data_IF_673066726332
#
_entry.id   IF_673066726332
#
_cell.length_a   1.000
_cell.length_b   1.000
_cell.length_c   1.000
_cell.angle_alpha   90.00
_cell.angle_beta   90.00
_cell.angle_gamma   90.00
#
_symmetry.space_group_name_H-M   'P 1'
#
loop_
_entity.id
_entity.type
_entity.pdbx_description
1 polymer ?
#
# COMPACT_ATOMS: atom_id res chain seq x y z
N UNK A 1 27.01 -33.98 -51.71
CA UNK A 1 26.35 -33.94 -50.80
C UNK A 1 27.11 -33.37 -49.76
N UNK A 2 26.39 -32.21 -49.31
CA UNK A 2 26.43 -31.49 -48.45
C UNK A 2 26.31 -31.82 -47.06
N UNK A 3 27.07 -31.70 -45.95
CA UNK A 3 26.99 -31.56 -44.68
C UNK A 3 25.56 -30.45 -43.91
N UNK A 4 24.91 -31.66 -43.41
CA UNK A 4 24.04 -31.01 -42.11
C UNK A 4 24.69 -31.40 -40.96
N UNK A 5 25.87 -30.62 -40.45
CA UNK A 5 25.77 -29.86 -38.68
C UNK A 5 24.64 -28.80 -38.50
N UNK A 6 24.10 -29.49 -37.61
CA UNK A 6 22.73 -28.06 -36.91
C UNK A 6 23.61 -27.73 -35.72
N UNK A 7 23.96 -25.88 -35.89
CA UNK A 7 24.41 -24.72 -35.31
C UNK A 7 23.48 -25.05 -34.46
N UNK A 8 23.27 -25.67 -32.97
CA UNK A 8 23.18 -25.00 -31.87
C UNK A 8 23.60 -23.51 -31.60
N UNK A 9 22.67 -22.76 -31.54
CA UNK A 9 23.32 -21.41 -31.33
C UNK A 9 23.28 -21.19 -30.31
N UNK A 10 23.61 -21.39 -29.11
CA UNK A 10 23.99 -20.86 -27.26
C UNK A 10 23.59 -19.45 -28.06
N UNK A 11 22.55 -18.81 -27.60
CA UNK A 11 22.49 -17.52 -26.77
C UNK A 11 23.37 -17.13 -25.96
N UNK A 12 24.30 -17.06 -26.25
CA UNK A 12 25.46 -16.58 -25.55
C UNK A 12 25.21 -15.23 -25.16
N UNK A 13 24.73 -14.47 -24.88
CA UNK A 13 24.72 -12.48 -24.59
C UNK A 13 26.05 -12.08 -24.35
N UNK A 14 26.83 -11.42 -25.17
CA UNK A 14 27.88 -10.48 -24.92
C UNK A 14 27.34 -9.85 -23.44
N UNK A 15 28.63 -9.72 -22.34
CA UNK A 15 28.54 -8.88 -21.29
C UNK A 15 28.17 -7.15 -21.51
N UNK A 16 28.32 -6.49 -22.74
CA UNK A 16 28.21 -5.64 -23.60
C UNK A 16 26.42 -5.36 -23.68
N UNK A 17 25.61 -6.07 -23.57
CA UNK A 17 24.24 -5.58 -23.90
C UNK A 17 23.72 -5.16 -22.30
N UNK A 18 23.80 -5.71 -21.49
CA UNK A 18 23.67 -4.90 -19.76
C UNK A 18 24.18 -3.71 -19.86
N UNK A 19 25.08 -3.41 -20.21
CA UNK A 19 25.55 -1.63 -19.99
C UNK A 19 24.52 -0.39 -21.08
N UNK A 20 23.52 -1.16 -22.17
CA UNK A 20 23.08 -0.16 -22.89
C UNK A 20 22.27 0.37 -22.32
N UNK A 21 22.34 1.84 -21.84
CA UNK A 21 22.05 3.17 -21.38
C UNK A 21 20.97 3.51 -23.19
N UNK A 22 19.94 3.13 -23.17
CA UNK A 22 19.43 3.91 -23.89
C UNK A 22 18.77 5.68 -24.37
N UNK A 23 19.52 6.03 -25.12
CA UNK A 23 19.26 7.52 -25.89
C UNK A 23 18.22 7.61 -27.16
N UNK A 24 17.97 6.44 -27.84
CA UNK A 24 17.39 6.70 -29.27
C UNK A 24 16.13 5.83 -29.04
N UNK A 25 15.99 6.15 -30.21
CA UNK A 25 13.99 5.06 -31.00
C UNK A 25 14.85 3.88 -31.51
N UNK A 26 15.94 4.40 -31.93
CA UNK A 26 16.86 2.94 -32.76
C UNK A 26 17.13 2.03 -31.76
N UNK A 27 17.20 2.24 -30.65
CA UNK A 27 17.58 1.25 -29.27
C UNK A 27 16.02 0.28 -29.43
N UNK A 28 15.19 0.87 -29.51
CA UNK A 28 13.49 0.03 -29.32
C UNK A 28 13.80 -1.58 -29.31
N UNK A 29 14.40 -2.53 -30.81
CA UNK A 29 14.43 -3.90 -30.73
C UNK A 29 14.92 -4.04 -29.85
N UNK A 30 16.33 -3.55 -29.39
CA UNK A 30 17.48 -4.30 -28.62
C UNK A 30 16.54 -4.18 -27.15
N UNK A 31 16.02 -3.11 -26.67
CA UNK A 31 15.07 -2.71 -25.54
C UNK A 31 14.22 -4.11 -25.30
N UNK A 32 13.41 -4.25 -26.63
CA UNK A 32 12.26 -5.40 -26.39
C UNK A 32 13.21 -6.63 -26.46
N UNK A 33 14.56 -7.11 -26.81
CA UNK A 33 15.04 -8.54 -26.44
C UNK A 33 15.56 -8.00 -24.87
N UNK A 34 16.44 -7.26 -24.68
CA UNK A 34 16.37 -7.76 -22.91
C UNK A 34 15.36 -7.57 -22.22
N UNK A 35 14.08 -7.01 -22.46
CA UNK A 35 13.04 -7.19 -21.83
C UNK A 35 12.50 -8.51 -21.98
N UNK A 36 11.82 -9.04 -22.84
CA UNK A 36 12.12 -10.55 -23.15
C UNK A 36 13.09 -11.64 -22.28
N UNK A 37 14.65 -11.50 -22.48
CA UNK A 37 15.08 -12.03 -21.83
C UNK A 37 15.39 -11.83 -20.68
N UNK A 38 15.11 -10.90 -19.96
CA UNK A 38 14.75 -10.61 -18.06
C UNK A 38 13.70 -11.14 -17.81
N UNK A 39 12.61 -10.92 -18.79
CA UNK A 39 10.97 -11.71 -18.60
C UNK A 39 11.35 -13.32 -18.21
N UNK A 40 12.33 -13.74 -19.62
CA UNK A 40 12.46 -15.22 -19.37
C UNK A 40 13.02 -15.84 -18.23
N UNK A 41 14.32 -14.97 -18.32
CA UNK A 41 15.35 -15.37 -16.96
C UNK A 41 14.24 -15.44 -15.22
N UNK A 42 13.68 -14.38 -15.54
CA UNK A 42 12.75 -14.07 -13.88
C UNK A 42 12.05 -15.22 -13.91
N UNK A 43 12.04 -15.88 -15.14
CA UNK A 43 10.93 -17.04 -14.92
C UNK A 43 12.05 -18.44 -15.07
N UNK A 44 13.02 -18.11 -14.89
CA UNK A 44 14.29 -19.51 -14.63
C UNK A 44 14.62 -19.99 -13.53
N UNK A 45 14.50 -20.96 -13.46
CA UNK A 45 15.07 -21.89 -11.69
C UNK A 45 15.79 -21.51 -11.71
N UNK A 46 17.02 -20.85 -12.38
CA UNK A 46 18.36 -20.62 -11.65
C UNK A 46 18.59 -19.31 -10.58
N UNK A 47 18.38 -19.46 -9.76
CA UNK A 47 18.56 -18.24 -8.89
C UNK A 47 19.23 -17.16 -8.59
N UNK A 48 20.79 -17.65 -8.75
CA UNK A 48 21.56 -16.43 -9.38
C UNK A 48 21.38 -15.40 -10.56
N UNK A 49 20.85 -16.07 -11.73
CA UNK A 49 20.82 -15.07 -12.86
C UNK A 49 19.64 -14.24 -13.01
N UNK A 50 18.16 -14.61 -12.33
CA UNK A 50 17.39 -13.88 -11.79
C UNK A 50 17.53 -12.88 -11.05
N UNK A 51 18.40 -12.87 -10.15
CA UNK A 51 18.86 -12.02 -9.15
C UNK A 51 19.60 -10.73 -9.43
N UNK A 52 20.55 -10.99 -10.60
CA UNK A 52 21.36 -9.43 -11.21
C UNK A 52 20.02 -8.94 -12.22
N UNK A 53 19.05 -9.48 -12.71
CA UNK A 53 18.23 -9.06 -13.21
C UNK A 53 17.07 -8.32 -13.02
N UNK A 54 16.80 -8.68 -11.43
CA UNK A 54 15.54 -7.84 -10.71
C UNK A 54 16.17 -6.61 -10.71
N UNK A 55 17.32 -6.92 -10.43
CA UNK A 55 18.32 -5.29 -9.48
C UNK A 55 18.18 -4.66 -11.08
N UNK A 56 18.62 -5.29 -12.22
CA UNK A 56 19.25 -4.18 -13.43
C UNK A 56 17.52 -3.80 -14.15
N UNK A 57 16.36 -4.60 -13.94
CA UNK A 57 14.75 -4.45 -14.64
C UNK A 57 14.72 -2.61 -13.43
N UNK A 58 14.63 -3.30 -12.09
CA UNK A 58 14.95 -1.57 -11.05
C UNK A 58 15.36 -0.06 -11.78
N UNK A 59 16.66 -0.68 -11.98
CA UNK A 59 17.48 0.47 -12.28
C UNK A 59 17.04 1.02 -13.72
N UNK A 60 16.28 -0.01 -14.95
CA UNK A 60 16.03 0.41 -15.55
C UNK A 60 14.32 1.48 -15.35
N UNK A 61 13.65 0.59 -15.09
CA UNK A 61 12.18 1.36 -14.59
C UNK A 61 12.58 3.04 -14.03
N UNK A 62 13.79 3.04 -13.32
CA UNK A 62 14.07 4.18 -12.50
C UNK A 62 14.64 5.24 -13.75
N UNK A 63 15.25 4.90 -14.83
CA UNK A 63 15.45 5.72 -16.10
C UNK A 63 14.82 5.88 -16.90
N UNK A 64 13.69 5.25 -17.61
CA UNK A 64 13.10 5.48 -18.47
C UNK A 64 11.54 4.83 -18.62
N UNK A 65 10.75 5.14 -17.49
CA UNK A 65 9.31 4.63 -17.05
C UNK A 65 8.49 4.35 -18.17
N UNK A 66 7.97 5.29 -18.92
CA UNK A 66 6.91 5.10 -20.21
C UNK A 66 7.18 4.38 -21.10
N UNK A 67 8.75 3.66 -21.50
CA UNK A 67 8.91 3.13 -22.67
C UNK A 67 9.09 1.50 -22.84
N UNK A 68 9.32 1.24 -21.17
CA UNK A 68 9.00 -0.20 -20.67
C UNK A 68 8.07 -0.29 -20.21
N UNK A 69 6.78 0.24 -19.21
CA UNK A 69 6.29 -0.36 -18.52
C UNK A 69 5.11 -1.07 -19.13
N UNK A 70 4.83 -0.57 -20.62
CA UNK A 70 3.58 -0.67 -20.86
C UNK A 70 3.82 -2.54 -21.48
N UNK A 71 5.04 -2.78 -22.09
CA UNK A 71 5.18 -3.99 -22.75
C UNK A 71 5.64 -4.87 -21.94
N UNK A 72 6.24 -4.69 -20.53
CA UNK A 72 6.19 -5.72 -19.16
C UNK A 72 4.62 -6.22 -18.81
N UNK A 73 4.09 -5.11 -18.86
CA UNK A 73 3.04 -5.22 -18.08
C UNK A 73 1.85 -6.60 -19.17
N UNK A 74 2.32 -6.20 -20.52
CA UNK A 74 1.78 -6.90 -21.88
C UNK A 74 2.49 -8.74 -21.84
N UNK A 75 3.47 -9.17 -21.15
CA UNK A 75 4.01 -10.02 -20.54
C UNK A 75 3.78 -10.68 -19.42
N UNK A 76 2.81 -9.75 -18.64
CA UNK A 76 2.63 -10.79 -17.79
C UNK A 76 3.63 -10.59 -16.71
N UNK A 77 4.57 -9.73 -16.45
CA UNK A 77 5.73 -9.11 -15.32
C UNK A 77 5.20 -9.42 -13.89
N UNK A 78 3.72 -8.86 -13.91
CA UNK A 78 2.74 -8.76 -12.34
C UNK A 78 3.09 -10.28 -11.94
N UNK A 79 2.65 -11.09 -12.50
CA UNK A 79 2.50 -12.60 -12.34
C UNK A 79 3.55 -13.15 -11.96
N UNK A 80 4.95 -12.62 -12.69
CA UNK A 80 6.02 -13.06 -12.31
C UNK A 80 6.72 -12.74 -11.14
N UNK A 81 7.02 -11.73 -10.88
CA UNK A 81 7.16 -10.67 -10.03
C UNK A 81 6.45 -11.71 -8.62
N UNK A 82 5.20 -11.46 -8.73
CA UNK A 82 4.34 -12.11 -7.60
C UNK A 82 4.99 -13.25 -7.18
N UNK A 83 5.00 -14.56 -8.27
CA UNK A 83 5.08 -15.70 -8.36
C UNK A 83 6.79 -15.90 -7.01
N UNK A 84 7.95 -15.13 -7.76
CA UNK A 84 9.03 -14.82 -7.24
C UNK A 84 8.93 -14.12 -5.73
N UNK A 85 8.06 -13.65 -5.32
CA UNK A 85 7.65 -13.12 -3.89
C UNK A 85 7.64 -14.36 -3.04
N UNK A 86 6.95 -15.28 -3.69
CA UNK A 86 6.49 -17.02 -2.34
C UNK A 86 7.66 -17.78 -3.04
N UNK A 87 7.76 -18.03 -4.45
CA UNK A 87 9.18 -19.27 -4.79
C UNK A 87 10.09 -19.25 -4.79
N UNK A 88 10.52 -17.70 -4.36
CA UNK A 88 12.09 -17.84 -4.10
C UNK A 88 12.48 -18.03 -2.44
N UNK A 89 13.70 -18.02 -2.24
CA UNK A 89 14.15 -18.45 -0.43
C UNK A 89 14.82 -17.13 -0.45
N UNK A 90 15.35 -16.19 -1.55
CA UNK A 90 15.89 -15.30 -1.11
C UNK A 90 15.88 -13.92 -0.90
N UNK A 91 16.00 -13.39 0.10
CA UNK A 91 14.84 -12.11 0.67
C UNK A 91 15.48 -11.21 -0.50
N UNK A 92 16.86 -10.39 -0.89
CA UNK A 92 17.25 -9.80 -1.73
C UNK A 92 16.57 -9.60 -3.08
N UNK A 93 15.79 -10.91 -3.70
CA UNK A 93 15.47 -11.03 -4.82
C UNK A 93 13.89 -10.63 -4.43
N UNK A 94 13.07 -11.17 -3.43
CA UNK A 94 12.06 -10.93 -3.00
C UNK A 94 11.58 -9.04 -2.82
N UNK A 95 12.71 -8.72 -2.19
CA UNK A 95 13.42 -7.01 -1.97
C UNK A 95 12.91 -6.06 -3.50
N UNK A 96 13.84 -6.61 -4.22
CA UNK A 96 13.56 -6.23 -5.33
C UNK A 96 12.06 -6.42 -6.19
N UNK A 97 11.86 -7.93 -6.33
CA UNK A 97 10.53 -8.26 -6.93
C UNK A 97 9.17 -6.93 -6.48
N UNK A 98 9.20 -7.15 -4.87
CA UNK A 98 8.29 -6.21 -4.37
C UNK A 98 8.43 -4.67 -4.64
N UNK A 99 9.99 -4.19 -4.69
CA UNK A 99 10.23 -2.58 -4.83
C UNK A 99 9.49 -2.35 -7.03
N UNK A 100 9.59 -3.39 -7.28
CA UNK A 100 8.98 -3.18 -8.86
C UNK A 100 7.65 -3.48 -8.67
N UNK A 101 6.68 -4.26 -7.90
CA UNK A 101 5.56 -3.80 -7.56
C UNK A 101 5.25 -2.78 -7.09
N UNK A 102 5.71 -2.40 -6.29
CA UNK A 102 5.25 -0.90 -5.95
C UNK A 102 5.24 -0.08 -6.94
N UNK A 103 6.45 -0.29 -7.30
CA UNK A 103 6.80 0.99 -9.10
C UNK A 103 5.61 0.70 -9.66
N UNK A 104 5.23 -0.66 -10.29
CA UNK A 104 4.39 -0.47 -11.27
C UNK A 104 2.47 -0.17 -10.35
N UNK A 105 2.29 -0.74 -9.49
CA UNK A 105 1.24 -0.48 -8.53
C UNK A 105 0.88 1.47 -8.38
N UNK A 106 1.92 1.75 -8.38
CA UNK A 106 2.12 3.72 -8.31
C UNK A 106 1.59 4.31 -9.59
N UNK A 107 1.03 3.40 -10.82
CA UNK A 107 0.75 3.89 -11.87
C UNK A 107 -0.25 4.47 -11.86
N UNK A 108 -0.95 4.28 -12.95
CA UNK A 108 -2.28 4.61 -13.55
C UNK A 108 -3.53 3.25 -13.27
N UNK A 109 -4.56 3.44 -13.31
CA UNK A 109 -5.66 2.54 -13.24
C UNK A 109 -5.29 1.23 -14.34
N UNK A 110 -4.88 2.04 -15.27
CA UNK A 110 -4.99 0.44 -15.95
C UNK A 110 -3.57 -0.62 -15.76
N UNK A 111 -2.65 -0.21 -15.01
CA UNK A 111 -1.52 -0.81 -14.33
C UNK A 111 -2.17 -1.65 -13.30
N UNK A 112 -3.34 -0.76 -12.48
CA UNK A 112 -4.00 -1.35 -11.62
C UNK A 112 -4.81 -3.33 -11.73
N UNK A 113 -5.14 -2.37 -13.25
CA UNK A 113 -6.01 -3.82 -13.52
C UNK A 113 -5.26 -5.34 -13.83
N UNK A 114 -3.81 -5.28 -13.74
CA UNK A 114 -2.71 -6.29 -13.62
C UNK A 114 -2.49 -7.19 -12.29
N UNK A 115 -3.21 -6.00 -11.30
CA UNK A 115 -3.10 -6.83 -10.06
C UNK A 115 -4.26 -7.63 -9.80
N UNK A 116 -5.20 -7.49 -10.34
CA UNK A 116 -6.25 -7.95 -9.56
C UNK A 116 -6.42 -9.22 -9.79
N UNK A 117 -5.93 -10.36 -9.54
CA UNK A 117 -5.63 -11.89 -10.05
C UNK A 117 -5.42 -11.99 -8.30
N UNK A 118 -6.28 -13.36 -7.59
CA UNK A 118 -6.20 -13.61 -6.34
C UNK A 118 -4.57 -14.29 -5.84
N UNK A 119 -3.88 -15.19 -6.95
CA UNK A 119 -2.76 -15.14 -6.90
C UNK A 119 -2.09 -13.81 -6.51
N UNK A 120 -1.69 -12.93 -7.00
CA UNK A 120 -0.96 -11.36 -6.87
C UNK A 120 -1.05 -10.95 -5.55
N UNK A 121 -2.73 -10.73 -5.25
CA UNK A 121 -3.23 -10.22 -3.59
C UNK A 121 -2.51 -11.72 -2.49
N UNK A 122 -2.47 -13.03 -3.25
CA UNK A 122 -2.11 -13.49 -2.00
C UNK A 122 -0.66 -13.83 -1.92
N UNK A 123 0.09 -13.67 -2.97
CA UNK A 123 1.39 -13.10 -2.67
C UNK A 123 1.66 -12.84 -2.05
N UNK A 124 1.75 -11.46 -2.56
CA UNK A 124 1.46 -10.14 -1.22
C UNK A 124 1.28 -10.09 -0.12
N UNK A 125 -0.13 -10.62 0.12
CA UNK A 125 -0.24 -11.12 1.27
C UNK A 125 0.28 -11.94 2.33
N UNK A 126 0.91 -12.90 1.82
CA UNK A 126 1.94 -13.40 2.38
C UNK A 126 2.90 -13.07 3.15
N UNK A 127 3.51 -11.75 2.34
CA UNK A 127 4.59 -11.41 2.98
C UNK A 127 4.16 -10.46 4.39
N UNK A 128 3.15 -10.43 4.27
CA UNK A 128 2.28 -9.26 5.88
C UNK A 128 3.04 -10.28 6.88
N UNK A 129 3.68 -11.69 6.98
CA UNK A 129 3.67 -12.78 8.05
C UNK A 129 5.44 -12.74 8.02
N UNK A 130 6.05 -12.17 7.52
CA UNK A 130 7.37 -12.20 7.47
C UNK A 130 8.36 -11.31 8.39
N UNK A 131 9.62 -12.01 8.77
CA UNK A 131 10.07 -11.26 9.30
C UNK A 131 11.26 -9.87 8.89
N UNK A 132 11.06 -10.08 7.84
CA UNK A 132 11.89 -9.02 7.16
C UNK A 132 10.87 -7.58 6.70
N UNK A 133 11.16 -6.17 7.36
CA UNK A 133 9.93 -5.37 7.41
C UNK A 133 10.04 -4.95 5.96
N UNK A 134 11.71 -4.60 5.23
CA UNK A 134 11.62 -4.31 3.98
C UNK A 134 10.01 -4.70 3.15
N UNK A 135 10.18 -6.01 3.42
CA UNK A 135 9.17 -6.76 2.51
C UNK A 135 7.92 -6.26 2.97
N UNK A 136 7.82 -6.88 4.19
CA UNK A 136 6.30 -6.39 4.84
C UNK A 136 5.86 -4.81 4.24
N UNK A 137 7.14 -3.74 4.26
CA UNK A 137 6.56 -2.41 4.47
C UNK A 137 6.18 -2.40 2.55
N UNK A 138 6.71 -3.06 1.46
CA UNK A 138 7.09 -2.67 -0.07
C UNK A 138 5.23 -3.59 -0.08
N UNK A 139 5.20 -5.01 0.24
CA UNK A 139 3.82 -5.59 0.27
C UNK A 139 3.05 -4.79 0.80
N UNK A 140 2.71 -4.36 1.50
CA UNK A 140 1.66 -3.15 2.28
C UNK A 140 1.42 -2.04 1.54
N UNK A 141 2.76 -1.27 0.69
CA UNK A 141 2.94 -0.21 0.26
C UNK A 141 2.16 -0.39 -1.17
N UNK A 142 2.19 -1.47 -1.35
CA UNK A 142 1.89 -2.30 -3.42
C UNK A 142 0.55 -2.40 -2.70
N UNK A 143 -0.33 -2.86 -1.77
CA UNK A 143 -1.39 -3.30 -1.59
C UNK A 143 -2.52 -1.76 -1.41
N UNK A 144 -1.64 -1.23 -0.77
CA UNK A 144 -2.21 0.24 -0.20
C UNK A 144 -2.07 1.04 -1.56
N UNK A 145 -1.48 1.00 -2.98
CA UNK A 145 -1.69 1.60 -4.11
C UNK A 145 -2.61 1.40 -4.26
N UNK A 146 -2.67 -0.24 -5.04
CA UNK A 146 -4.27 -0.77 -5.25
C UNK A 146 -5.24 -0.52 -4.88
N UNK A 147 -5.26 -0.65 -3.52
CA UNK A 147 -6.71 -0.24 -2.91
C UNK A 147 -7.39 1.62 -3.48
N UNK A 148 -6.23 1.94 -3.78
CA UNK A 148 -6.24 3.66 -3.34
C UNK A 148 -6.47 3.90 -4.69
N UNK A 149 -6.30 3.03 -5.80
CA UNK A 149 -7.06 3.53 -7.37
C UNK A 149 -8.50 3.42 -7.42
N UNK A 150 -9.32 2.76 -6.39
CA UNK A 150 -10.99 3.12 -6.46
C UNK A 150 -11.66 1.58 -5.60
N UNK A 151 -12.68 1.97 -5.86
CA UNK A 151 -13.74 1.26 -4.92
C UNK A 151 -14.12 -0.21 -5.44
N UNK A 152 -13.45 -0.71 -6.86
CA UNK A 152 -13.86 -1.62 -7.24
C UNK A 152 -11.74 -2.91 -6.92
N UNK A 153 -10.98 -1.90 -6.71
CA UNK A 153 -9.98 -2.66 -6.29
C UNK A 153 -9.63 -2.42 -4.97
N UNK A 154 -10.23 -1.49 -4.11
CA UNK A 154 -10.39 -1.72 -2.55
C UNK A 154 -10.82 -3.15 -2.07
N UNK A 155 -12.69 -3.10 -2.70
CA UNK A 155 -13.52 -4.14 -2.81
C UNK A 155 -12.70 -5.75 -3.08
N UNK A 156 -11.91 -6.23 -4.37
CA UNK A 156 -11.00 -7.02 -4.57
C UNK A 156 -10.39 -7.50 -3.21
N UNK A 157 -9.31 -6.34 -3.08
CA UNK A 157 -8.78 -6.82 -2.27
C UNK A 157 -9.45 -6.98 -0.70
N UNK A 158 -9.96 -6.16 -0.68
CA UNK A 158 -10.88 -6.43 1.38
C UNK A 158 -11.61 -7.84 1.35
N UNK A 159 -12.09 -8.47 -0.09
CA UNK A 159 -12.53 -10.12 -0.17
C UNK A 159 -11.52 -10.90 -0.10
N UNK A 160 -10.06 -10.70 0.10
CA UNK A 160 -9.16 -11.72 0.39
C UNK A 160 -8.85 -11.71 1.82
N UNK A 161 -9.98 -11.21 2.83
CA UNK A 161 -9.37 -11.05 4.10
C UNK A 161 -8.21 -9.97 5.27
N UNK A 162 -7.76 -9.18 3.91
CA UNK A 162 -6.34 -8.44 4.24
C UNK A 162 -6.82 -7.99 5.86
N UNK A 163 -7.55 -7.74 5.84
CA UNK A 163 -7.75 -6.77 7.32
C UNK A 163 -7.05 -7.55 8.25
N UNK A 164 -7.81 -9.03 8.29
CA UNK A 164 -7.33 -10.01 9.34
C UNK A 164 -5.55 -10.31 9.78
N UNK A 165 -5.28 -10.39 8.29
CA UNK A 165 -3.75 -9.98 8.19
C UNK A 165 -2.64 -8.82 8.44
N UNK A 166 -3.24 -8.12 8.78
CA UNK A 166 -2.49 -6.27 9.63
C UNK A 166 -2.37 -6.74 11.19
N UNK A 167 -2.70 -7.74 11.74
CA UNK A 167 -2.75 -8.13 12.74
C UNK A 167 -1.21 -8.50 13.29
N UNK A 168 -0.78 -9.24 12.14
CA UNK A 168 0.94 -10.25 12.44
C UNK A 168 1.92 -8.15 12.17
N UNK A 169 1.52 -7.48 10.71
CA UNK A 169 2.90 -6.40 10.99
C UNK A 169 2.62 -5.51 12.70
N UNK A 170 1.40 -5.06 12.75
CA UNK A 170 0.65 -4.39 13.68
C UNK A 170 1.67 -4.85 15.04
N UNK A 171 1.78 -6.33 15.50
CA UNK A 171 2.57 -7.03 16.42
C UNK A 171 3.84 -6.76 16.44
N UNK A 172 4.36 -7.87 15.21
CA UNK A 172 5.83 -7.73 14.94
C UNK A 172 6.43 -6.41 14.74
N UNK A 173 5.91 -5.45 13.68
CA UNK A 173 6.94 -4.09 13.59
C UNK A 173 5.95 -3.04 13.85
N UNK A 174 5.44 -2.83 14.85
CA UNK A 174 5.11 -1.60 15.66
C UNK A 174 6.29 -0.55 15.84
N UNK A 175 7.15 -1.26 16.06
CA UNK A 175 8.08 0.54 15.92
C UNK A 175 9.29 0.77 15.25
N UNK A 176 8.54 -0.36 14.08
CA UNK A 176 8.75 0.64 12.58
C UNK A 176 8.33 1.69 12.37
N UNK A 177 8.87 2.48 12.46
CA UNK A 177 8.07 4.48 11.31
C UNK A 177 7.74 3.84 10.12
N UNK A 178 8.45 3.25 9.03
CA UNK A 178 8.18 3.19 7.52
C UNK A 178 6.93 1.61 7.31
N UNK A 179 7.04 0.91 8.11
CA UNK A 179 5.96 -0.27 8.17
C UNK A 179 4.66 0.49 8.27
N UNK A 180 4.84 1.28 9.74
CA UNK A 180 3.28 1.69 10.10
C UNK A 180 3.31 2.68 9.53
N UNK A 181 3.52 3.70 8.64
CA UNK A 181 3.35 5.13 7.84
C UNK A 181 2.34 3.87 6.63
N UNK A 182 3.18 2.76 6.26
CA UNK A 182 3.18 2.10 4.89
C UNK A 182 1.32 1.05 5.23
N UNK A 183 1.16 0.87 6.31
CA UNK A 183 -0.01 0.26 7.19
C UNK A 183 -1.36 1.41 7.14
N UNK A 184 -0.83 2.74 8.22
CA UNK A 184 -1.71 3.78 7.98
C UNK A 184 -1.96 3.89 6.51
N UNK A 185 -1.08 4.35 6.13
CA UNK A 185 -1.35 4.48 4.53
C UNK A 185 -2.43 3.81 3.59
N UNK A 186 -2.57 2.79 4.08
CA UNK A 186 -3.31 1.43 3.50
C UNK A 186 -4.83 1.72 4.20
N UNK A 187 -4.74 2.06 5.53
CA UNK A 187 -5.97 2.21 6.37
C UNK A 187 -6.36 3.20 5.73
N UNK A 188 -6.36 4.72 5.68
CA UNK A 188 -6.07 5.91 4.98
C UNK A 188 -6.80 5.16 3.59
N UNK A 189 -6.24 4.56 2.73
CA UNK A 189 -6.99 4.42 1.89
C UNK A 189 -8.45 3.88 1.60
N UNK A 190 -8.07 2.38 2.44
CA UNK A 190 -9.86 1.88 2.94
C UNK A 190 -10.37 2.42 3.22
N UNK A 191 -10.65 3.46 4.45
CA UNK A 191 -11.23 4.52 4.94
C UNK A 191 -12.00 5.30 4.37
N UNK A 192 -10.87 6.24 3.37
CA UNK A 192 -11.13 7.40 2.21
C UNK A 192 -12.64 6.96 1.49
N UNK A 193 -13.54 8.21 1.25
CA UNK A 193 -15.09 8.03 0.60
C UNK A 193 -14.44 7.95 -0.96
N UNK A 194 -14.14 7.54 -1.51
CA UNK A 194 -14.31 7.38 -2.93
C UNK A 194 -15.67 7.64 -3.75
N UNK A 195 -16.62 6.84 -5.13
CA UNK A 195 -17.40 7.30 -5.17
C UNK A 195 -18.54 6.42 -4.37
N UNK A 196 -17.81 5.55 -3.22
CA UNK A 196 -18.50 4.76 -2.84
C UNK A 196 -17.98 4.84 -1.01
N UNK A 197 -18.79 4.56 0.17
CA UNK A 197 -18.34 4.59 1.44
C UNK A 197 -18.17 3.26 1.38
N UNK A 198 -17.27 2.66 2.54
CA UNK A 198 -16.68 1.49 3.15
C UNK A 198 -17.82 0.48 3.30
N UNK A 199 -18.41 -0.72 2.81
CA UNK A 199 -19.21 -1.19 3.66
C UNK A 199 -18.85 -1.68 4.86
N UNK A 200 -19.98 -1.39 5.46
CA UNK A 200 -20.26 -1.41 7.49
C UNK A 200 -19.24 -2.63 7.92
N UNK A 201 -19.60 -3.96 7.06
CA UNK A 201 -19.39 -4.85 7.47
C UNK A 201 -17.78 -4.67 7.90
N UNK A 202 -16.73 -4.08 7.18
CA UNK A 202 -15.44 -3.85 7.50
C UNK A 202 -15.27 -3.12 8.65
N UNK A 203 -16.09 -2.40 8.83
CA UNK A 203 -15.80 -1.19 10.03
C UNK A 203 -15.11 -2.00 11.71
N UNK A 204 -15.88 -3.08 11.85
CA UNK A 204 -15.55 -3.64 13.06
C UNK A 204 -14.36 -4.43 13.11
N UNK A 205 -13.87 -4.52 11.24
CA UNK A 205 -12.34 -5.17 11.27
C UNK A 205 -11.47 -4.23 11.36
N UNK A 206 -11.95 -2.60 10.86
CA UNK A 206 -10.77 -1.47 11.06
C UNK A 206 -10.26 -0.93 12.23
N UNK A 207 -11.34 -1.36 13.39
CA UNK A 207 -11.57 -0.22 14.46
C UNK A 207 -10.35 -0.74 15.10
N UNK A 208 -9.85 -2.25 15.98
CA UNK A 208 -8.81 -2.79 16.18
C UNK A 208 -7.41 -2.56 15.81
N UNK A 209 -7.48 -2.25 14.45
CA UNK A 209 -5.85 -1.53 13.76
C UNK A 209 -5.99 -0.18 13.96
N UNK A 210 -6.97 0.79 14.18
CA UNK A 210 -6.94 2.13 14.26
C UNK A 210 -6.82 2.25 16.09
N UNK A 211 -7.09 1.61 16.81
CA UNK A 211 -6.89 1.96 18.30
C UNK A 211 -5.66 1.18 18.38
N UNK A 212 -5.09 0.90 18.01
CA UNK A 212 -3.76 0.09 17.94
C UNK A 212 -2.24 1.38 17.25
N UNK A 213 -3.10 1.74 16.01
CA UNK A 213 -2.16 3.12 15.39
C UNK A 213 -2.43 4.49 16.39
N UNK A 214 -3.61 4.63 17.00
CA UNK A 214 -4.00 5.82 17.37
C UNK A 214 -2.78 6.10 18.86
N UNK A 215 -2.53 4.90 19.16
CA UNK A 215 -1.38 5.29 20.48
C UNK A 215 0.20 5.30 20.16
N UNK A 216 0.30 5.39 18.53
CA UNK A 216 1.91 5.61 18.21
C UNK A 216 2.79 6.94 18.39
N UNK A 217 3.84 7.05 18.62
CA UNK A 217 4.43 8.26 18.88
C UNK A 217 4.32 9.30 17.72
N UNK A 218 4.31 8.47 16.85
CA UNK A 218 4.54 9.28 15.59
C UNK A 218 3.71 10.21 15.42
N UNK A 219 3.59 11.72 14.98
CA UNK A 219 2.58 12.36 15.03
C UNK A 219 1.87 12.37 12.90
N UNK A 220 2.39 11.93 12.58
CA UNK A 220 2.44 11.66 10.88
C UNK A 220 1.28 10.50 11.03
N UNK A 221 1.85 9.13 11.58
CA UNK A 221 1.05 8.24 11.56
C UNK A 221 -0.32 8.55 12.38
N UNK A 222 -0.21 9.32 13.87
CA UNK A 222 -1.66 10.02 14.53
C UNK A 222 -2.72 10.40 13.18
N UNK A 223 -1.68 11.65 12.78
CA UNK A 223 -2.71 12.73 11.54
C UNK A 223 -3.62 11.86 11.05
N UNK A 224 -2.84 10.73 10.02
CA UNK A 224 -3.47 9.70 9.29
C UNK A 224 -4.52 9.08 9.56
N UNK A 225 -4.33 7.92 10.81
CA UNK A 225 -5.58 8.23 11.74
C UNK A 225 -6.95 8.73 12.04
N UNK A 226 -6.79 9.77 12.70
CA UNK A 226 -7.43 10.69 12.60
C UNK A 226 -8.57 11.15 11.50
N UNK A 227 -7.37 11.19 10.23
CA UNK A 227 -8.45 11.36 9.21
C UNK A 227 -8.99 10.24 8.51
N UNK A 228 -8.51 9.40 8.90
CA UNK A 228 -8.87 7.45 8.47
C UNK A 228 -10.44 7.81 9.51
N UNK A 229 -10.56 7.84 10.13
CA UNK A 229 -11.55 8.21 11.39
C UNK A 229 -12.53 9.12 10.78
N UNK A 230 -12.09 9.92 10.66
CA UNK A 230 -13.07 11.36 9.87
C UNK A 230 -13.61 10.77 8.67
N UNK A 231 -13.59 10.14 7.63
CA UNK A 231 -14.01 9.52 6.65
C UNK A 231 -14.76 8.63 7.36
N UNK A 232 -14.79 7.64 7.76
CA UNK A 232 -15.30 6.77 8.82
C UNK A 232 -16.81 8.22 9.37
N UNK A 233 -16.99 8.63 10.12
CA UNK A 233 -17.44 9.46 10.95
C UNK A 233 -18.36 10.51 9.69
N UNK A 234 -17.69 10.49 8.68
CA UNK A 234 -18.98 11.59 7.79
C UNK A 234 -19.35 10.74 6.72
N UNK A 235 -19.36 8.78 6.76
CA UNK A 235 -20.65 8.26 5.90
C UNK A 235 -21.57 8.04 7.23
N UNK A 236 -22.49 6.81 6.96
CA UNK A 236 -23.84 6.99 7.07
C UNK A 236 -23.80 6.72 8.84
N UNK A 237 -24.89 7.14 9.50
CA UNK A 237 -25.30 7.23 11.02
C UNK A 237 -24.85 5.75 11.45
N UNK A 238 -25.04 4.56 11.04
CA UNK A 238 -24.79 3.59 11.70
C UNK A 238 -23.03 2.79 11.51
N UNK A 239 -22.52 3.87 10.63
CA UNK A 239 -20.63 4.01 10.54
C UNK A 239 -20.49 4.69 11.93
N UNK A 240 -21.37 5.75 12.29
CA UNK A 240 -21.19 6.53 13.28
C UNK A 240 -20.99 5.94 14.67
N UNK A 241 -22.61 5.12 14.61
CA UNK A 241 -22.85 4.45 15.84
C UNK A 241 -21.55 3.68 15.92
N UNK A 242 -21.23 2.44 15.22
CA UNK A 242 -20.16 1.84 15.25
C UNK A 242 -18.68 2.51 15.73
N UNK A 243 -18.47 3.71 15.72
CA UNK A 243 -16.75 4.43 16.21
C UNK A 243 -17.33 4.87 17.08
N UNK A 244 -18.81 5.25 17.49
CA UNK A 244 -18.76 5.51 19.04
C UNK A 244 -18.93 4.83 20.14
N UNK A 245 -19.55 3.44 19.72
CA UNK A 245 -19.82 2.31 20.19
C UNK A 245 -18.75 1.59 20.45
N UNK A 246 -17.47 1.53 20.32
CA UNK A 246 -16.25 1.27 20.01
C UNK A 246 -15.10 1.73 21.23
N UNK A 247 -15.90 2.66 21.36
CA UNK A 247 -15.07 3.55 22.72
C UNK A 247 -13.61 4.08 21.75
N UNK A 248 -13.38 4.22 21.04
CA UNK A 248 -12.48 4.42 20.34
C UNK A 248 -12.20 6.02 20.08
N UNK A 249 -13.20 7.12 20.36
CA UNK A 249 -13.43 8.36 20.69
C UNK A 249 -13.43 8.99 21.57
N UNK A 250 -12.61 7.90 22.77
CA UNK A 250 -12.49 8.58 23.67
C UNK A 250 -10.87 8.74 23.66
N UNK A 251 -10.35 8.44 23.36
CA UNK A 251 -8.26 8.45 22.67
C UNK A 251 -8.68 9.23 21.86
N UNK A 252 -9.09 9.79 20.68
CA UNK A 252 -9.43 11.05 19.91
C UNK A 252 -9.25 11.87 20.44
N UNK A 253 -10.21 12.51 21.91
CA UNK A 253 -10.19 14.30 22.13
C UNK A 253 -8.67 14.35 23.06
N UNK A 254 -7.60 13.58 23.10
CA UNK A 254 -5.94 13.64 23.58
C UNK A 254 -5.46 14.17 22.69
N UNK A 255 -6.02 14.55 21.25
CA UNK A 255 -4.73 15.15 20.60
C UNK A 255 -5.08 16.61 20.25
N UNK A 256 -6.23 17.32 20.83
CA UNK A 256 -6.85 18.37 20.79
C UNK A 256 -6.03 20.04 20.75
N UNK A 257 -5.13 19.15 21.83
CA UNK A 257 -3.98 20.22 22.24
C UNK A 257 -2.76 19.97 22.25
N UNK A 258 -2.37 19.01 21.11
CA UNK A 258 -1.11 18.42 20.94
C UNK A 258 -0.51 19.16 19.73
N UNK A 259 -1.03 19.39 18.83
CA UNK A 259 -0.18 19.70 17.63
C UNK A 259 -1.56 20.86 16.53
N UNK A 260 -1.23 22.25 16.28
CA UNK A 260 -2.84 22.55 15.32
C UNK A 260 -3.06 21.20 14.41
N UNK A 261 -2.32 20.74 13.45
CA UNK A 261 -2.47 19.48 12.87
C UNK A 261 -3.53 18.29 13.07
N UNK A 262 -2.77 18.25 14.63
CA UNK A 262 -3.66 16.45 15.38
C UNK A 262 -5.19 17.35 15.52
N UNK A 263 -5.14 19.04 15.88
CA UNK A 263 -6.08 19.51 16.58
C UNK A 263 -7.50 19.58 15.91
N UNK A 264 -6.87 19.96 14.48
CA UNK A 264 -7.51 20.16 13.40
C UNK A 264 -8.60 18.88 12.95
N UNK A 265 -7.92 17.81 12.64
CA UNK A 265 -7.93 16.46 12.20
C UNK A 265 -8.68 16.02 13.37
N UNK A 266 -8.64 16.06 14.61
CA UNK A 266 -9.19 15.45 16.04
C UNK A 266 -11.39 16.18 15.97
N UNK A 267 -10.89 17.59 15.55
CA UNK A 267 -11.63 18.59 15.54
C UNK A 267 -12.77 18.25 14.10
N UNK A 268 -12.71 18.03 13.18
CA UNK A 268 -13.39 17.19 11.87
C UNK A 268 -13.74 15.70 12.09
N UNK A 269 -13.23 14.77 13.15
CA UNK A 269 -13.77 14.16 13.56
C UNK A 269 -15.06 14.13 14.83
N UNK A 270 -14.51 15.13 15.36
CA UNK A 270 -15.91 15.77 16.88
C UNK A 270 -16.86 16.44 15.59
N UNK A 271 -16.93 17.34 14.68
CA UNK A 271 -17.62 18.09 14.21
C UNK A 271 -18.75 17.23 12.94
N UNK A 272 -18.17 15.79 12.69
CA UNK A 272 -18.88 14.76 12.08
C UNK A 272 -19.53 14.21 12.66
N UNK A 273 -19.47 14.04 13.89
CA UNK A 273 -19.96 12.99 14.98
C UNK A 273 -21.35 14.08 15.22
N UNK A 274 -20.82 15.27 15.73
CA UNK A 274 -22.12 16.33 16.22
C UNK A 274 -23.19 16.62 15.13
N UNK A 275 -22.99 16.70 13.56
CA UNK A 275 -23.73 16.87 12.77
C UNK A 275 -24.23 15.77 12.48
N UNK A 276 -24.35 14.61 12.14
CA UNK A 276 -24.55 12.89 12.39
C UNK A 276 -26.01 12.82 12.99
N UNK A 277 -26.71 12.97 13.88
CA UNK A 277 -27.74 12.99 14.69
C UNK A 277 -27.66 13.43 15.56
N UNK A 278 -29.07 13.27 16.19
CA UNK A 278 -29.00 14.16 17.43
C UNK A 278 -29.25 13.18 18.61
N UNK A 279 -29.19 11.78 18.82
CA UNK A 279 -28.36 10.89 19.97
C UNK A 279 -26.93 10.95 19.91
N UNK A 280 -26.17 11.20 18.93
CA UNK A 280 -24.98 11.08 18.25
C UNK A 280 -24.80 12.45 19.10
N UNK A 281 -25.21 13.48 18.52
CA UNK A 281 -25.10 14.67 19.33
C UNK A 281 -25.17 15.07 21.38
N UNK A 282 -26.23 14.01 21.79
CA UNK A 282 -26.06 14.02 23.15
C UNK A 282 -24.90 13.25 23.50
N UNK A 283 -24.18 12.41 23.04
CA UNK A 283 -22.99 11.82 23.46
C UNK A 283 -21.95 12.93 22.95
N UNK A 284 -22.22 13.91 22.39
CA UNK A 284 -20.86 14.73 22.10
C UNK A 284 -21.34 15.91 23.32
N UNK A 285 -22.75 16.25 23.83
CA UNK A 285 -22.91 16.56 25.13
C UNK A 285 -22.57 16.35 26.45
N UNK A 286 -22.51 15.25 26.46
CA UNK A 286 -21.38 14.60 27.76
C UNK A 286 -20.61 14.96 27.90
N UNK A 287 -19.51 15.15 26.62
CA UNK A 287 -18.33 15.71 26.13
C UNK A 287 -18.11 17.12 26.48
N UNK A 288 -19.20 17.99 26.08
CA UNK A 288 -18.95 19.40 25.87
C UNK A 288 -18.49 19.78 27.24
N UNK A 289 -18.56 19.36 28.08
CA UNK A 289 -17.18 19.39 29.78
C UNK A 289 -16.00 19.89 28.86
N UNK A 290 -15.33 18.65 27.87
CA UNK A 290 -14.00 18.93 27.94
C UNK A 290 -14.25 20.05 25.95
N UNK A 291 -15.17 20.04 25.61
CA UNK A 291 -14.68 21.43 24.59
C UNK A 291 -14.37 22.89 25.04
N UNK A 292 -15.52 22.72 26.20
CA UNK A 292 -15.10 24.20 26.88
C UNK A 292 -13.40 24.46 27.31
N UNK A 293 -13.06 23.54 28.05
CA UNK A 293 -12.12 23.45 28.35
C UNK A 293 -10.85 23.74 26.88
N UNK A 294 -10.72 23.51 25.65
CA UNK A 294 -10.15 23.64 24.69
C UNK A 294 -10.80 24.92 24.02
N UNK A 295 -11.79 25.64 24.48
CA UNK A 295 -12.12 27.08 24.27
C UNK A 295 -11.66 27.35 24.71
N UNK A 296 -11.09 27.48 26.03
CA UNK A 296 -10.41 28.46 26.61
C UNK A 296 -9.10 28.03 26.37
N UNK A 297 -8.36 26.78 26.17
CA UNK A 297 -6.88 26.84 25.72
C UNK A 297 -6.50 27.72 25.05
N UNK A 298 -7.44 27.61 23.58
CA UNK A 298 -7.14 28.07 22.27
C UNK A 298 -7.07 29.67 22.45
N UNK A 299 -8.08 30.52 23.47
CA UNK A 299 -7.85 31.71 23.58
C UNK A 299 -6.67 31.94 24.41
N UNK A 300 -6.32 31.20 25.23
CA UNK A 300 -4.83 31.44 25.48
C UNK A 300 -3.72 31.34 24.60
N UNK A 301 -3.77 30.77 23.65
CA UNK A 301 -2.52 30.14 23.00
C UNK A 301 -2.59 31.53 21.75
N UNK A 302 -3.75 32.20 21.77
CA UNK A 302 -3.89 33.39 20.39
C UNK A 302 -3.29 34.08 21.19
N UNK A 303 -3.02 34.54 22.80
CA UNK A 303 -2.53 36.45 23.29
C UNK A 303 -0.62 35.69 23.95
#
# INVERSE_FOLDING_TARGET
>A
MRDRKREQDSLSIPDTFYHTMCTSIEDIPKLVKVTILVFQQCASSNREVASEDIFYLRHHLCTNKELFLGRLLKLSIVDILASNLVNVETDYVKCDAAWVLTFISSGDSQHTTFFLKESVISALSSLLSVSNPLLVEQSIWTLSNIIGDGPVAREFVLRSNILSLLDQPLKQHFSSIPVMKSLTRMIFNICKRMDMDIAIEYVPKIIPILDVLIIHKDEGIIGDVLISISYLTKSSSDHVSMIIDSGIINKVYKFLDISPELTINTMGVLINIAVSESEHTQYLQIMKSMLICIRYSLQQTMR
#
